data_IF_541705254413
#
_entry.id   IF_541705254413
#
_cell.length_a   1.000
_cell.length_b   1.000
_cell.length_c   1.000
_cell.angle_alpha   90.00
_cell.angle_beta   90.00
_cell.angle_gamma   90.00
#
_symmetry.space_group_name_H-M   'P 1'
#
loop_
_entity.id
_entity.type
_entity.pdbx_description
1 polymer ?
#
# COMPACT_ATOMS: atom_id res chain seq x y z
N UNK A 1 -16.88 1.18 -3.46
CA UNK A 1 -15.31 0.81 -3.14
C UNK A 1 -15.11 -0.68 -3.07
N UNK A 2 -13.84 -1.05 -3.94
CA UNK A 2 -13.16 -2.37 -4.10
C UNK A 2 -13.54 -2.85 -2.94
N UNK A 3 -13.73 -4.43 -2.80
CA UNK A 3 -13.56 -4.76 -1.31
C UNK A 3 -12.18 -4.78 -0.89
N UNK A 4 -11.99 -4.82 0.61
CA UNK A 4 -10.47 -5.05 0.87
C UNK A 4 -10.34 -6.32 0.64
N UNK A 5 -8.48 -6.58 -0.19
CA UNK A 5 -7.96 -8.03 -0.20
C UNK A 5 -7.68 -8.71 1.32
N UNK A 6 -7.88 -9.65 1.32
CA UNK A 6 -7.35 -10.74 2.49
C UNK A 6 -5.70 -10.19 2.86
N UNK A 7 -5.00 -9.52 2.52
CA UNK A 7 -3.97 -9.11 3.05
C UNK A 7 -4.17 -8.12 3.16
N UNK A 8 -4.86 -6.69 3.28
CA UNK A 8 -5.57 -5.54 3.82
C UNK A 8 -6.29 -5.54 5.18
N UNK A 9 -7.10 -7.08 5.52
CA UNK A 9 -7.35 -7.10 6.40
C UNK A 9 -6.17 -8.21 7.35
N UNK A 10 -5.60 -8.36 7.27
CA UNK A 10 -4.54 -9.48 7.94
C UNK A 10 -3.40 -7.74 8.67
N UNK A 11 -3.63 -7.30 7.65
CA UNK A 11 -2.92 -5.57 7.86
C UNK A 11 -3.73 -4.79 8.90
N UNK A 12 -5.02 -4.70 8.80
CA UNK A 12 -5.80 -4.53 9.71
C UNK A 12 -5.81 -4.68 11.00
N UNK A 13 -5.71 -6.33 10.91
CA UNK A 13 -5.56 -7.07 12.22
C UNK A 13 -3.94 -6.77 13.14
N UNK A 14 -3.43 -6.80 12.26
CA UNK A 14 -2.06 -6.29 13.01
C UNK A 14 -1.65 -5.11 13.71
N UNK A 15 -2.16 -4.04 13.00
CA UNK A 15 -2.42 -2.79 13.12
C UNK A 15 -3.30 -2.60 14.63
N UNK A 16 -4.62 -3.16 14.87
CA UNK A 16 -5.07 -3.39 15.98
C UNK A 16 -4.36 -4.01 16.87
N UNK A 17 -3.77 -5.21 16.76
CA UNK A 17 -3.08 -5.74 18.30
C UNK A 17 -1.67 -5.26 18.56
N UNK A 18 -1.09 -3.97 17.37
CA UNK A 18 -0.46 -3.44 18.10
C UNK A 18 -0.61 -1.99 18.82
N UNK A 19 -2.11 -1.49 19.27
CA UNK A 19 -2.80 -0.80 19.42
C UNK A 19 -3.03 0.29 19.29
N UNK A 20 -2.91 0.49 17.64
CA UNK A 20 -3.47 1.67 16.49
C UNK A 20 -5.11 2.20 16.76
N UNK A 21 -5.38 3.54 16.64
CA UNK A 21 -6.60 3.63 16.69
C UNK A 21 -7.54 2.68 15.61
N UNK A 22 -8.47 2.05 15.83
CA UNK A 22 -9.60 1.75 15.17
C UNK A 22 -9.68 2.42 13.86
N UNK A 23 -10.01 4.09 13.81
CA UNK A 23 -10.44 4.41 12.77
C UNK A 23 -8.89 4.88 11.86
N UNK A 24 -8.11 4.85 12.66
CA UNK A 24 -6.45 5.19 11.88
C UNK A 24 -6.07 3.60 11.10
N UNK A 25 -6.37 2.67 11.48
CA UNK A 25 -6.51 1.15 10.71
C UNK A 25 -7.03 1.15 9.54
N UNK A 26 -8.07 1.55 9.79
CA UNK A 26 -9.66 1.54 8.54
C UNK A 26 -8.99 2.41 7.57
N UNK A 27 -8.08 3.62 7.49
CA UNK A 27 -8.16 4.32 6.53
C UNK A 27 -6.56 4.67 6.20
N UNK A 28 -5.67 3.48 6.89
CA UNK A 28 -4.44 2.93 6.12
C UNK A 28 -5.10 1.68 5.48
N UNK A 29 -5.29 0.65 6.01
CA UNK A 29 -6.32 -0.48 4.88
C UNK A 29 -7.31 0.20 3.54
N UNK A 30 -7.73 0.90 3.92
CA UNK A 30 -8.69 1.95 2.93
C UNK A 30 -7.81 2.08 1.96
N UNK A 31 -6.88 2.48 1.95
CA UNK A 31 -6.05 3.01 1.35
C UNK A 31 -5.08 1.92 0.65
N UNK A 32 -4.83 0.97 1.37
CA UNK A 32 -3.48 0.12 0.79
C UNK A 32 -4.22 -0.96 0.68
N UNK A 33 -5.22 -0.94 -0.37
CA UNK A 33 -7.03 -2.45 -0.39
C UNK A 33 -6.09 -3.28 -1.37
N UNK A 34 -5.18 -3.46 -1.56
CA UNK A 34 -4.72 -4.62 -2.34
C UNK A 34 -3.44 -5.71 -2.14
N UNK A 35 -3.11 -6.45 -2.49
CA UNK A 35 -2.17 -7.90 -1.75
C UNK A 35 -0.89 -6.72 -1.79
N UNK A 36 -0.85 -6.40 -2.99
CA UNK A 36 0.90 -5.93 -3.18
C UNK A 36 1.01 -4.35 -1.80
N UNK A 37 0.03 -3.81 -2.00
CA UNK A 37 0.40 -2.66 -0.67
C UNK A 37 0.41 -3.06 0.59
N UNK A 38 -0.62 -3.90 0.54
CA UNK A 38 -0.89 -4.42 2.21
C UNK A 38 0.73 -5.21 2.52
N UNK A 39 1.06 -6.22 1.37
CA UNK A 39 2.13 -6.87 1.60
C UNK A 39 3.64 -5.55 1.76
N UNK A 40 3.65 -4.77 1.28
CA UNK A 40 4.85 -3.53 1.52
C UNK A 40 4.84 -3.17 2.71
N UNK A 41 3.38 -2.52 3.16
CA UNK A 41 3.37 -2.21 4.56
C UNK A 41 3.75 -3.27 5.90
N UNK A 42 3.03 -4.46 5.77
CA UNK A 42 3.24 -5.35 6.96
C UNK A 42 4.95 -5.60 6.64
N UNK A 43 5.77 -5.44 5.48
CA UNK A 43 7.10 -5.77 5.57
C UNK A 43 7.77 -4.48 6.11
N UNK A 44 6.96 -3.48 6.16
CA UNK A 44 7.92 -2.14 6.47
C UNK A 44 7.80 -2.54 8.23
N UNK A 45 6.35 -2.36 8.85
CA UNK A 45 5.87 -2.94 9.73
C UNK A 45 6.40 -4.07 10.75
N UNK A 46 7.10 -5.02 10.17
CA UNK A 46 7.99 -6.00 10.59
C UNK A 46 9.14 -5.92 11.17
N UNK A 47 9.60 -4.53 10.56
CA UNK A 47 10.71 -3.57 11.34
C UNK A 47 11.22 -2.96 12.36
N UNK A 48 10.27 -2.63 12.72
CA UNK A 48 9.38 -2.01 13.57
C UNK A 48 8.80 -2.20 15.19
N UNK A 49 9.09 -2.07 16.24
CA UNK A 49 8.61 -2.55 17.33
C UNK A 49 6.64 -1.54 17.66
N UNK A 50 7.30 -0.46 17.43
CA UNK A 50 6.16 1.00 17.57
C UNK A 50 6.48 1.95 16.56
N UNK A 51 5.88 2.26 15.96
CA UNK A 51 6.04 3.52 15.07
C UNK A 51 4.95 4.77 15.99
N UNK A 52 5.32 6.10 15.44
CA UNK A 52 4.44 6.83 15.21
C UNK A 52 3.28 7.19 14.31
N UNK A 53 2.25 7.90 14.21
CA UNK A 53 0.97 7.59 13.15
C UNK A 53 1.88 8.39 12.13
N UNK A 54 1.94 9.20 12.11
CA UNK A 54 2.99 10.35 11.01
C UNK A 54 3.98 9.22 10.64
N UNK A 55 5.20 8.42 10.71
CA UNK A 55 5.52 7.39 9.84
C UNK A 55 4.97 6.52 8.87
N UNK A 56 3.68 5.72 9.76
CA UNK A 56 3.02 5.20 9.06
C UNK A 56 2.36 5.93 7.90
N UNK A 57 2.35 7.17 8.16
CA UNK A 57 1.21 7.82 6.83
C UNK A 57 2.29 8.05 5.85
N UNK A 58 3.58 8.27 6.24
CA UNK A 58 4.28 8.60 5.61
C UNK A 58 4.77 7.15 4.52
N UNK A 59 5.27 6.22 4.98
CA UNK A 59 5.48 5.28 4.20
C UNK A 59 4.13 4.67 3.77
N UNK A 60 2.87 4.96 3.89
CA UNK A 60 1.64 4.79 3.11
C UNK A 60 1.68 5.46 1.95
N UNK A 61 1.98 6.59 2.13
CA UNK A 61 2.02 7.99 0.95
C UNK A 61 3.47 7.19 0.32
N UNK A 62 4.23 6.60 0.72
CA UNK A 62 5.80 6.50 -0.29
C UNK A 62 5.03 4.99 -1.24
N UNK A 63 4.43 4.40 -0.89
CA UNK A 63 4.27 2.66 -1.58
C UNK A 63 3.25 3.55 -2.16
N UNK A 64 2.01 4.21 -2.14
CA UNK A 64 1.00 4.53 -3.19
C UNK A 64 2.06 5.44 -3.87
N UNK A 65 3.07 5.83 -4.07
CA UNK A 65 4.10 6.88 -5.15
C UNK A 65 4.58 5.90 -5.75
N UNK A 66 5.39 4.96 -5.44
CA UNK A 66 5.88 3.70 -5.94
C UNK A 66 4.66 2.99 -6.76
N UNK A 67 3.52 2.53 -6.34
CA UNK A 67 2.47 2.09 -7.81
C UNK A 67 2.23 2.61 -8.64
N UNK A 68 2.25 4.29 -8.32
CA UNK A 68 1.80 5.19 -9.13
C UNK A 68 2.75 5.09 -10.48
N UNK A 69 3.81 5.52 -10.42
CA UNK A 69 5.44 5.02 -10.92
C UNK A 69 5.28 4.07 -11.51
N UNK A 70 5.00 2.88 -11.19
CA UNK A 70 5.57 1.66 -11.63
C UNK A 70 4.00 1.74 -12.88
N UNK A 71 2.95 1.87 -12.08
CA UNK A 71 1.65 2.26 -13.40
C UNK A 71 1.96 3.22 -14.72
N UNK A 72 2.46 4.06 -14.51
CA UNK A 72 3.00 5.50 -15.30
C UNK A 72 4.00 4.32 -16.83
N UNK A 73 4.98 3.37 -15.55
CA UNK A 73 5.94 3.16 -16.40
C UNK A 73 5.35 1.64 -17.77
N UNK A 74 4.23 1.61 -16.77
CA UNK A 74 4.04 0.22 -17.80
C UNK A 74 3.22 1.19 -18.93
N UNK A 75 2.46 2.29 -18.49
CA UNK A 75 1.65 2.49 -19.87
C UNK A 75 2.55 3.46 -20.95
N UNK A 76 3.82 3.83 -20.43
CA UNK A 76 4.59 4.32 -21.24
C UNK A 76 5.39 3.25 -22.40
N UNK A 77 5.60 1.90 -21.76
CA UNK A 77 6.00 0.96 -22.43
C UNK A 77 5.64 0.18 -23.08
N UNK A 78 3.75 0.10 -23.07
CA UNK A 78 2.96 -0.49 -24.14
C UNK A 78 2.68 0.76 -25.20
N UNK A 79 2.90 2.06 -24.68
CA UNK A 79 2.53 3.45 -26.14
C UNK A 79 4.05 3.04 -26.85
N UNK A 80 5.59 2.41 -26.34
CA UNK A 80 6.15 2.65 -26.67
C UNK A 80 6.42 1.41 -27.91
N UNK A 81 5.69 0.07 -27.06
CA UNK A 81 5.97 -0.94 -27.96
C UNK A 81 5.06 -0.52 -29.28
N UNK A 82 3.61 0.12 -29.15
CA UNK A 82 2.64 0.33 -30.10
C UNK A 82 3.29 0.85 -31.11
N UNK A 83 4.14 2.20 -31.08
CA UNK A 83 4.74 2.96 -32.01
C UNK A 83 5.91 2.24 -33.08
N UNK A 84 6.80 1.21 -31.84
CA UNK A 84 7.41 0.20 -33.47
C UNK A 84 6.72 -0.53 -33.45
N UNK A 85 5.48 -0.76 -33.83
CA UNK A 85 4.85 -1.59 -34.79
C UNK A 85 4.39 -1.46 -35.80
N UNK A 86 4.56 -0.11 -36.33
CA UNK A 86 3.99 0.88 -37.27
C UNK A 86 5.62 0.89 -38.04
#
# INVERSE_FOLDING_TARGET
MKPKSPKSLELYDIMIKRGYPAEFCDQITKNLNTDWTAGRMMGYLSHYKKLPLEEIVDEMLAILSDRNRIMQKHDLEETNARWNEY
#
